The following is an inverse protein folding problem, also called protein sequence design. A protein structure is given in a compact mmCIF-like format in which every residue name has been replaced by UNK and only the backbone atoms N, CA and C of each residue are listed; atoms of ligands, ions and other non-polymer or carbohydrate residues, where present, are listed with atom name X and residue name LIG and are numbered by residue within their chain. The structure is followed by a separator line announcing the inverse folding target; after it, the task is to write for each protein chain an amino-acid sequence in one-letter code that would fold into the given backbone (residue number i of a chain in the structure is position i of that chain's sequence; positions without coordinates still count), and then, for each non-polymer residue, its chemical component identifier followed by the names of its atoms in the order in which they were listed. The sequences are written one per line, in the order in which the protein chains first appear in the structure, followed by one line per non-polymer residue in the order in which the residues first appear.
data_IF_885888621633
#
_entry.id   IF_885888621633
#
_cell.length_a   1.000
_cell.length_b   1.000
_cell.length_c   1.000
_cell.angle_alpha   90.00
_cell.angle_beta   90.00
_cell.angle_gamma   90.00
#
_symmetry.space_group_name_H-M   'P 1'
#
loop_
_entity.id
_entity.type
_entity.pdbx_description
1 polymer ?
#
# COMPACT_ATOMS: atom_id res chain seq x y z
N UNK A 1 54.01 -24.69 19.16
CA UNK A 1 55.18 -24.71 19.57
C UNK A 1 55.86 -24.56 17.73
N UNK A 2 56.75 -24.07 17.57
CA UNK A 2 57.35 -24.16 16.14
C UNK A 2 58.32 -24.91 16.09
N UNK A 3 57.95 -25.78 14.97
CA UNK A 3 59.11 -26.76 14.55
C UNK A 3 60.49 -26.77 14.15
N UNK A 4 61.53 -27.05 14.79
CA UNK A 4 62.41 -27.36 14.95
C UNK A 4 62.79 -27.05 12.60
N UNK A 5 63.62 -26.26 12.68
CA UNK A 5 64.03 -26.07 11.43
C UNK A 5 65.40 -26.05 10.06
N UNK A 6 65.62 -25.68 11.43
CA UNK A 6 67.31 -25.54 10.98
C UNK A 6 68.30 -27.13 11.16
N UNK A 7 67.63 -28.18 10.75
CA UNK A 7 68.67 -29.42 11.13
C UNK A 7 70.09 -29.41 10.09
N UNK A 8 70.84 -30.07 11.00
CA UNK A 8 71.95 -29.95 10.73
C UNK A 8 72.76 -31.77 10.70
N UNK A 9 73.75 -31.83 10.12
CA UNK A 9 73.99 -33.48 9.27
C UNK A 9 74.92 -34.31 11.34
N UNK A 10 74.48 -33.49 12.25
CA UNK A 10 75.26 -34.47 13.91
C UNK A 10 73.37 -34.38 14.05
N UNK A 11 72.08 -33.44 13.70
CA UNK A 11 71.02 -33.45 14.86
C UNK A 11 70.64 -34.62 14.88
N UNK A 12 70.60 -35.25 15.92
CA UNK A 12 69.90 -36.44 16.46
C UNK A 12 67.87 -36.37 16.72
N UNK A 13 67.18 -36.94 16.19
CA UNK A 13 66.00 -36.60 16.48
C UNK A 13 65.43 -37.22 17.57
N UNK A 14 64.87 -36.65 18.58
CA UNK A 14 64.56 -36.99 19.96
C UNK A 14 62.97 -36.45 19.97
N UNK A 15 62.60 -37.30 20.95
CA UNK A 15 61.15 -37.63 21.78
C UNK A 15 60.36 -36.01 21.66
N UNK A 16 61.34 -35.25 21.78
CA UNK A 16 61.02 -34.08 22.19
C UNK A 16 60.70 -33.41 20.63
N UNK A 17 61.30 -33.88 19.78
CA UNK A 17 60.83 -33.48 18.39
C UNK A 17 59.24 -33.64 17.92
N UNK A 18 59.28 -35.03 17.99
CA UNK A 18 58.02 -35.75 17.78
C UNK A 18 56.65 -35.19 18.60
N UNK A 19 56.79 -34.98 20.10
CA UNK A 19 55.89 -33.95 21.37
C UNK A 19 55.53 -32.59 20.84
N UNK A 20 56.74 -31.80 20.13
CA UNK A 20 56.36 -30.27 18.79
C UNK A 20 55.50 -30.86 17.86
N UNK A 21 55.88 -32.16 17.14
CA UNK A 21 54.89 -32.28 16.00
C UNK A 21 53.72 -32.71 16.31
N UNK A 22 53.15 -33.51 17.03
CA UNK A 22 52.08 -33.72 18.09
C UNK A 22 51.59 -32.39 17.95
N UNK A 23 52.32 -31.64 19.08
CA UNK A 23 51.28 -30.16 19.15
C UNK A 23 50.82 -29.69 18.36
N UNK A 24 51.71 -28.99 17.80
CA UNK A 24 51.39 -28.49 16.09
C UNK A 24 50.17 -28.84 15.32
N UNK A 25 50.41 -30.01 14.84
CA UNK A 25 49.02 -31.07 14.80
C UNK A 25 48.02 -31.01 15.38
N UNK A 26 47.84 -31.03 17.04
CA UNK A 26 46.60 -30.35 17.74
C UNK A 26 46.16 -29.06 17.34
N UNK A 27 47.39 -28.04 17.30
CA UNK A 27 47.12 -26.71 17.26
C UNK A 27 46.26 -26.71 16.18
N UNK A 28 46.94 -26.83 15.08
CA UNK A 28 46.37 -26.88 13.31
C UNK A 28 44.85 -27.24 13.44
N UNK A 29 44.73 -28.93 14.33
CA UNK A 29 43.11 -29.43 14.62
C UNK A 29 42.39 -28.29 15.33
N UNK A 30 42.90 -27.81 16.15
CA UNK A 30 42.33 -26.33 17.08
C UNK A 30 41.48 -25.77 15.77
N UNK A 31 42.64 -24.85 15.05
CA UNK A 31 42.27 -23.90 14.33
C UNK A 31 41.45 -23.91 13.28
N UNK A 32 41.42 -25.30 12.60
CA UNK A 32 40.64 -25.05 11.68
C UNK A 32 39.38 -25.87 12.08
N UNK A 33 39.30 -26.17 13.32
CA UNK A 33 38.10 -26.23 13.71
C UNK A 33 37.45 -25.03 14.15
N UNK A 34 37.91 -24.16 14.60
CA UNK A 34 37.47 -22.08 14.91
C UNK A 34 37.25 -22.41 13.57
N UNK A 35 38.06 -22.05 12.44
CA UNK A 35 38.00 -21.53 11.40
C UNK A 35 36.95 -22.06 10.55
N UNK A 36 36.52 -23.49 10.91
CA UNK A 36 35.38 -24.11 10.43
C UNK A 36 34.16 -23.76 11.17
N UNK A 37 34.13 -23.55 12.07
CA UNK A 37 32.88 -23.11 12.98
C UNK A 37 32.72 -21.81 12.78
N UNK A 38 33.78 -20.82 12.50
CA UNK A 38 33.57 -19.42 12.31
C UNK A 38 32.62 -19.34 10.76
N UNK A 39 33.21 -19.97 9.58
CA UNK A 39 32.85 -19.99 8.35
C UNK A 39 31.29 -20.48 8.31
N UNK A 40 30.95 -22.06 9.14
CA UNK A 40 29.69 -22.22 9.18
C UNK A 40 28.59 -21.33 9.70
N UNK A 41 28.75 -20.23 10.12
CA UNK A 41 28.34 -19.57 11.03
C UNK A 41 28.05 -18.29 9.76
N UNK A 42 28.38 -18.06 8.63
CA UNK A 42 28.32 -17.26 7.96
C UNK A 42 27.85 -17.26 6.49
N UNK A 43 26.31 -16.86 6.00
CA UNK A 43 25.43 -16.65 4.75
C UNK A 43 26.74 -16.90 3.74
N UNK A 44 26.27 -17.81 2.82
CA UNK A 44 27.06 -17.73 1.38
C UNK A 44 26.96 -16.63 0.25
N UNK A 45 27.82 -15.95 -0.05
CA UNK A 45 28.22 -14.78 -0.54
C UNK A 45 27.27 -15.22 -2.16
N UNK A 46 27.54 -16.53 -2.30
CA UNK A 46 26.36 -16.67 -4.11
C UNK A 46 25.16 -16.91 -3.48
N UNK A 47 24.24 -16.36 -2.17
CA UNK A 47 23.32 -16.06 -2.30
C UNK A 47 22.51 -15.25 -2.43
N UNK A 48 21.53 -14.66 -3.10
CA UNK A 48 21.33 -13.30 -3.89
C UNK A 48 19.84 -13.19 -3.28
N UNK A 49 19.37 -11.90 -2.92
CA UNK A 49 18.10 -11.27 -2.41
C UNK A 49 17.90 -10.84 -3.65
N UNK A 50 16.68 -11.26 -4.20
CA UNK A 50 15.62 -10.79 -5.40
C UNK A 50 15.06 -9.77 -5.30
N UNK A 51 15.11 -8.93 -5.31
CA UNK A 51 14.04 -7.30 -5.14
C UNK A 51 12.67 -7.70 -6.17
N UNK A 52 11.58 -7.41 -5.54
CA UNK A 52 10.67 -7.72 -6.22
C UNK A 52 10.00 -6.32 -7.35
N UNK A 53 8.95 -6.12 -7.63
CA UNK A 53 8.34 -4.92 -7.99
C UNK A 53 7.86 -4.25 -6.87
N UNK A 54 8.19 -2.94 -6.61
CA UNK A 54 8.37 -1.80 -5.66
C UNK A 54 9.30 -1.91 -4.74
N UNK A 55 10.50 -2.83 -4.99
CA UNK A 55 11.59 -2.64 -4.12
C UNK A 55 12.76 -2.56 -4.98
N UNK A 56 13.93 -1.91 -4.10
CA UNK A 56 14.98 -1.77 -4.44
C UNK A 56 16.36 -2.43 -3.40
N UNK A 57 17.45 -2.55 -4.30
CA UNK A 57 18.37 -2.85 -2.65
C UNK A 57 19.01 -4.95 -3.07
N UNK A 58 17.90 -5.51 -4.13
CA UNK A 58 18.74 -6.53 -4.25
C UNK A 58 20.16 -6.68 -4.18
N UNK A 59 20.58 -8.02 -5.06
CA UNK A 59 21.96 -8.60 -5.19
C UNK A 59 22.32 -9.39 -4.23
N UNK A 60 23.63 -9.67 -4.65
CA UNK A 60 24.67 -10.74 -3.43
C UNK A 60 24.73 -10.10 -2.29
N UNK A 61 25.40 -11.67 -1.20
CA UNK A 61 25.56 -11.02 0.30
C UNK A 61 26.51 -10.70 0.35
N UNK A 62 27.75 -10.58 -0.61
CA UNK A 62 28.52 -10.07 -0.89
C UNK A 62 29.56 -8.51 0.04
N UNK A 63 28.23 -8.02 0.16
CA UNK A 63 28.16 -6.86 1.45
C UNK A 63 26.92 -7.06 2.31
N UNK A 64 27.10 -6.16 3.31
CA UNK A 64 25.42 -5.39 3.77
C UNK A 64 24.58 -5.11 2.81
N UNK A 65 23.43 -5.81 2.78
CA UNK A 65 21.92 -5.42 2.27
C UNK A 65 21.08 -4.81 2.90
N UNK A 66 20.47 -3.32 2.01
CA UNK A 66 19.18 -2.52 2.19
C UNK A 66 18.27 -2.79 1.11
N UNK A 67 17.13 -3.01 1.43
CA UNK A 67 16.08 -3.16 1.01
C UNK A 67 15.19 -1.51 0.91
N UNK A 68 14.90 -1.33 -0.06
CA UNK A 68 13.60 0.37 0.07
C UNK A 68 12.86 -0.19 -0.40
N UNK A 69 11.70 0.58 -0.18
CA UNK A 69 10.57 0.66 -1.41
C UNK A 69 10.73 1.70 -2.17
N UNK A 70 10.24 1.61 -3.42
CA UNK A 70 10.83 2.53 -4.49
C UNK A 70 9.10 2.60 -4.85
N UNK A 71 9.20 4.19 -4.12
CA UNK A 71 8.32 5.01 -4.59
C UNK A 71 7.81 5.79 -5.64
N UNK A 72 6.85 5.66 -7.01
CA UNK A 72 6.81 6.85 -7.35
C UNK A 72 5.26 5.96 -8.24
N UNK A 73 5.17 7.08 -9.32
CA UNK A 73 3.84 6.92 -9.90
C UNK A 73 3.88 6.10 -11.37
N UNK A 74 4.87 5.56 -12.02
CA UNK A 74 4.78 4.11 -12.92
C UNK A 74 4.29 3.46 -12.67
N UNK A 75 4.16 2.28 -12.84
CA UNK A 75 4.16 0.50 -12.89
C UNK A 75 5.24 -0.35 -12.47
N UNK A 76 4.78 -0.83 -11.80
CA UNK A 76 5.78 -1.58 -10.33
C UNK A 76 6.52 -0.86 -9.57
N UNK A 77 5.87 0.81 -9.08
CA UNK A 77 6.33 1.40 -8.42
C UNK A 77 5.50 1.44 -7.13
N UNK A 78 5.32 1.68 -5.72
CA UNK A 78 4.88 2.37 -4.97
C UNK A 78 4.17 3.38 -4.50
N UNK A 79 3.13 3.69 -4.11
CA UNK A 79 2.37 4.76 -3.66
C UNK A 79 2.53 5.22 -2.25
N UNK A 80 3.11 6.22 -2.03
CA UNK A 80 3.23 6.54 -0.43
C UNK A 80 2.36 7.12 0.05
N UNK A 81 2.06 7.11 1.70
CA UNK A 81 0.64 7.08 1.80
C UNK A 81 0.36 8.86 1.50
N UNK A 82 1.07 9.65 1.86
CA UNK A 82 1.31 11.24 1.59
C UNK A 82 1.16 11.42 -0.57
N UNK A 83 1.26 10.12 -1.28
CA UNK A 83 0.99 10.31 -2.56
C UNK A 83 -0.69 11.04 -2.72
N UNK A 84 -0.01 12.04 -3.82
CA UNK A 84 -1.08 12.69 -4.25
C UNK A 84 -2.31 12.23 -4.70
N UNK A 85 -2.29 11.04 -5.40
CA UNK A 85 -3.26 10.27 -6.07
C UNK A 85 -4.15 9.87 -5.10
N UNK A 86 -3.78 9.77 -3.67
CA UNK A 86 -4.43 9.02 -2.55
C UNK A 86 -5.38 10.47 -1.92
N UNK A 87 -4.95 11.45 -2.49
CA UNK A 87 -6.02 12.68 -1.93
C UNK A 87 -6.27 13.01 -2.87
N UNK A 88 -7.40 12.01 -3.21
CA UNK A 88 -8.58 12.65 -4.08
C UNK A 88 -9.72 13.10 -3.52
N UNK A 89 -9.74 14.26 -3.61
CA UNK A 89 -11.88 14.63 -4.56
C UNK A 89 -11.56 14.24 -5.67
N UNK A 90 -12.46 12.81 -5.76
CA UNK A 90 -12.74 12.50 -6.66
C UNK A 90 -14.01 13.26 -7.07
N UNK A 91 -14.01 13.96 -8.42
CA UNK A 91 -15.14 14.20 -9.28
C UNK A 91 -15.81 13.17 -9.94
N UNK A 92 -17.39 12.94 -8.59
CA UNK A 92 -18.28 11.62 -8.63
C UNK A 92 -17.99 11.76 -10.58
N UNK A 93 -18.33 11.00 -11.30
CA UNK A 93 -18.71 11.24 -12.99
C UNK A 93 -20.10 11.29 -13.14
N UNK A 94 -20.42 11.44 -14.22
CA UNK A 94 -22.13 12.32 -13.77
C UNK A 94 -22.63 11.11 -14.41
N UNK A 95 -23.87 11.23 -13.77
CA UNK A 95 -24.74 10.10 -13.96
C UNK A 95 -26.00 10.77 -13.62
N UNK A 96 -27.29 10.40 -14.46
CA UNK A 96 -28.58 10.37 -13.49
C UNK A 96 -29.48 9.43 -13.00
N UNK A 97 -30.50 10.03 -12.02
CA UNK A 97 -31.01 9.56 -11.68
C UNK A 97 -32.50 9.58 -12.26
N UNK A 98 -33.25 8.39 -12.52
CA UNK A 98 -34.51 8.40 -12.56
C UNK A 98 -35.25 8.75 -11.33
N UNK A 99 -36.84 9.24 -11.82
CA UNK A 99 -37.22 9.22 -9.91
C UNK A 99 -37.87 7.71 -9.32
N UNK A 100 -37.63 7.05 -10.20
CA UNK A 100 -37.88 5.37 -9.74
C UNK A 100 -36.49 4.82 -8.94
N UNK A 101 -35.48 5.91 -8.90
CA UNK A 101 -34.19 5.57 -8.31
C UNK A 101 -34.26 6.26 -6.83
N UNK A 102 -34.93 6.89 -6.80
CA UNK A 102 -35.33 7.86 -5.33
C UNK A 102 -36.56 7.29 -4.82
N UNK A 103 -36.02 6.21 -4.12
CA UNK A 103 -37.08 5.55 -3.20
C UNK A 103 -38.14 6.64 -2.12
N UNK A 104 -39.60 6.87 -2.46
CA UNK A 104 -40.58 7.56 -1.34
C UNK A 104 -40.27 9.13 -2.37
N UNK A 105 -39.23 9.51 -3.00
CA UNK A 105 -39.39 10.47 -3.86
C UNK A 105 -41.49 11.13 -4.66
N UNK A 106 -41.60 10.43 -5.10
CA UNK A 106 -42.68 10.46 -5.41
C UNK A 106 -44.10 10.66 -4.21
N UNK A 107 -43.97 9.88 -2.76
CA UNK A 107 -44.73 10.11 -1.96
C UNK A 107 -44.60 11.35 -1.09
N UNK A 108 -43.36 11.95 -1.73
CA UNK A 108 -43.11 13.50 -0.65
C UNK A 108 -43.79 14.43 -1.62
N UNK A 109 -43.25 14.11 -2.64
CA UNK A 109 -43.60 15.30 -4.10
C UNK A 109 -45.32 15.36 -4.01
N UNK A 110 -45.84 14.20 -3.48
CA UNK A 110 -47.32 14.17 -3.60
C UNK A 110 -47.98 14.81 -2.15
N UNK A 111 -47.07 14.52 -0.98
CA UNK A 111 -47.26 15.65 -0.11
C UNK A 111 -47.16 16.96 0.25
N UNK A 112 -46.50 17.34 -1.18
CA UNK A 112 -46.15 18.62 -0.57
C UNK A 112 -47.27 19.29 -1.80
N UNK A 113 -47.97 18.68 -3.05
CA UNK A 113 -49.03 19.38 -3.42
C UNK A 113 -50.30 19.62 -2.33
N UNK A 114 -50.20 18.57 -1.10
CA UNK A 114 -51.24 18.88 -0.45
C UNK A 114 -51.06 20.32 0.66
N UNK A 115 -49.15 20.24 1.17
CA UNK A 115 -49.56 21.79 1.73
C UNK A 115 -49.32 23.01 0.67
N UNK A 116 -49.06 23.27 -0.19
CA UNK A 116 -49.46 24.49 -1.03
C UNK A 116 -50.87 24.54 -2.06
N UNK A 117 -51.99 24.13 -1.63
CA UNK A 117 -52.89 24.39 -2.62
C UNK A 117 -52.87 23.67 -3.69
N UNK A 118 -54.03 22.51 -3.40
CA UNK A 118 -54.87 21.90 -4.27
C UNK A 118 -54.97 22.74 -5.67
N UNK A 119 -54.11 22.16 -6.49
CA UNK A 119 -54.27 23.88 -7.97
C UNK A 119 -55.43 22.31 -8.87
N UNK A 120 -56.04 21.69 -8.31
CA UNK A 120 -57.73 21.02 -8.32
C UNK A 120 -58.43 22.25 -7.75
N UNK A 121 -58.93 23.08 -8.16
CA UNK A 121 -59.31 24.26 -7.57
C UNK A 121 -59.20 25.79 -7.53
N UNK A 122 -57.72 25.67 -8.66
CA UNK A 122 -58.00 27.06 -9.38
C UNK A 122 -59.26 26.92 -10.37
N UNK A 123 -60.60 26.52 -9.82
CA UNK A 123 -62.13 27.30 -10.37
C UNK A 123 -61.77 28.25 -10.10
N UNK A 124 -62.09 29.41 -10.66
CA UNK A 124 -62.64 30.72 -10.84
C UNK A 124 -64.07 30.35 -10.54
N UNK A 125 -64.34 29.67 -9.95
CA UNK A 125 -65.93 29.91 -9.42
C UNK A 125 -66.50 30.58 -8.70
N UNK A 126 -67.41 31.27 -9.77
CA UNK A 126 -68.81 32.24 -9.20
C UNK A 126 -68.70 33.18 -8.27
N UNK A 127 -67.67 33.25 -7.61
CA UNK A 127 -67.23 34.30 -6.77
C UNK A 127 -65.97 35.08 -6.80
N UNK A 128 -65.87 36.43 -7.17
CA UNK A 128 -64.16 36.93 -6.95
C UNK A 128 -63.71 36.97 -5.78
N UNK A 129 -62.44 36.83 -4.93
CA UNK A 129 -62.04 36.85 -3.86
C UNK A 129 -62.61 37.81 -2.79
N UNK A 130 -62.93 38.17 -1.96
CA UNK A 130 -63.55 39.32 -1.46
C UNK A 130 -64.51 39.47 -1.19
N UNK A 131 -65.92 39.24 -1.53
CA UNK A 131 -67.49 39.34 -1.59
C UNK A 131 -68.43 38.68 -1.21
N UNK A 132 -67.87 37.34 -1.26
CA UNK A 132 -68.86 36.47 -0.52
C UNK A 132 -70.40 36.04 -1.20
N UNK A 133 -70.95 36.78 -1.95
CA UNK A 133 -71.64 36.50 -2.95
C UNK A 133 -71.66 36.45 -4.21
N UNK A 134 -72.12 35.37 -5.19
CA UNK A 134 -71.71 35.05 -6.25
C UNK A 134 -72.36 35.98 -7.76
N UNK A 135 -71.31 36.60 -8.41
CA UNK A 135 -71.54 37.88 -9.46
C UNK A 135 -71.06 37.20 -11.08
N UNK A 136 -72.11 37.23 -11.68
CA UNK A 136 -71.90 37.16 -13.25
C UNK A 136 -71.15 38.48 -14.08
N UNK A 137 -70.08 37.71 -15.02
CA UNK A 137 -69.25 38.74 -15.27
C UNK A 137 -69.71 38.69 -16.35
N UNK A 138 -70.42 40.37 -16.71
CA UNK A 138 -70.31 40.42 -18.21
C UNK A 138 -69.64 41.30 -19.16
N UNK A 139 -69.01 40.58 -20.03
CA UNK A 139 -67.98 41.17 -21.11
C UNK A 139 -69.02 41.98 -22.29
N UNK A 140 -68.89 43.12 -22.37
CA UNK A 140 -69.41 44.01 -23.29
C UNK A 140 -68.17 43.69 -24.56
N UNK A 141 -68.44 43.64 -25.53
CA UNK A 141 -67.74 43.51 -26.84
C UNK A 141 -67.78 45.03 -27.36
N UNK A 142 -66.35 45.27 -27.67
CA UNK A 142 -66.52 47.14 -28.61
C UNK A 142 -67.09 46.93 -29.88
N UNK A 143 -67.55 48.07 -29.88
CA UNK A 143 -68.31 48.23 -31.25
C UNK A 143 -67.11 48.55 -32.68
#
# INVERSE_FOLDING_TARGET
MTLKNDWTEDDWFAHTDQNELADVVNQNTLDIAAASTALSGKADKTTTISAGTGLTGGGSLAANRTLAADFGTGAGKVCEGNDARLSDARTPTAHTHTTANVTGLDAALAGKIAGSGSAVGMWMGTTLPGSGTAGVLYVVPPS
#
